data_IF_516388345694
#
_entry.id   IF_516388345694
#
_cell.length_a   1.000
_cell.length_b   1.000
_cell.length_c   1.000
_cell.angle_alpha   90.00
_cell.angle_beta   90.00
_cell.angle_gamma   90.00
#
_symmetry.space_group_name_H-M   'P 1'
#
loop_
_entity.id
_entity.type
_entity.pdbx_description
1 polymer ?
#
# COMPACT_ATOMS: atom_id res chain seq x y z
N UNK A 1 -23.91 9.98 17.26
CA UNK A 1 -23.97 9.58 15.78
C UNK A 1 -23.27 9.28 15.00
N UNK A 2 -21.85 8.88 14.30
CA UNK A 2 -21.14 8.60 13.88
C UNK A 2 -21.93 8.72 12.33
N UNK A 3 -21.00 9.91 11.75
CA UNK A 3 -21.46 10.73 10.39
C UNK A 3 -21.45 9.69 9.56
N UNK A 4 -22.57 8.94 8.88
CA UNK A 4 -21.93 7.64 7.19
C UNK A 4 -21.23 8.98 6.56
N UNK A 5 -20.94 10.13 6.46
CA UNK A 5 -19.95 10.58 5.48
C UNK A 5 -18.60 10.42 5.85
N UNK A 6 -18.51 9.92 7.08
CA UNK A 6 -16.92 9.62 7.14
C UNK A 6 -16.67 8.70 8.39
N UNK A 7 -16.51 7.77 7.99
CA UNK A 7 -16.37 6.31 9.05
C UNK A 7 -15.24 6.57 9.54
N UNK A 8 -14.85 5.98 11.23
CA UNK A 8 -13.24 6.14 11.72
C UNK A 8 -13.15 4.69 10.89
N UNK A 9 -12.05 4.62 10.35
CA UNK A 9 -11.03 2.96 10.72
C UNK A 9 -9.93 2.65 11.76
N UNK A 10 -9.71 1.35 11.62
CA UNK A 10 -8.81 1.67 13.02
C UNK A 10 -7.69 1.46 12.05
N UNK A 11 -6.63 2.33 12.66
CA UNK A 11 -5.51 2.44 12.48
C UNK A 11 -4.29 1.63 12.41
N UNK A 12 -3.68 1.15 11.53
CA UNK A 12 -2.38 0.49 11.18
C UNK A 12 -1.29 0.75 11.28
N UNK A 13 -0.15 0.98 11.75
CA UNK A 13 -0.24 -0.70 12.67
C UNK A 13 -1.27 -0.02 13.52
N UNK A 14 -2.04 -1.06 13.99
CA UNK A 14 -3.30 -1.68 15.18
C UNK A 14 -2.10 -0.99 16.38
N UNK A 15 -2.99 0.05 17.47
CA UNK A 15 -2.80 0.28 18.69
C UNK A 15 -3.59 0.39 19.38
N UNK A 16 -3.42 0.58 20.62
CA UNK A 16 -4.45 1.03 21.71
C UNK A 16 -4.23 2.36 22.58
N UNK A 17 -4.86 2.80 22.69
CA UNK A 17 -4.35 4.18 23.25
C UNK A 17 -5.21 4.60 24.79
N UNK A 18 -5.34 5.31 25.48
CA UNK A 18 -5.61 5.12 26.78
C UNK A 18 -7.52 5.36 26.84
N UNK A 19 -7.96 5.90 25.35
CA UNK A 19 -9.41 5.67 24.58
C UNK A 19 -9.91 4.76 23.93
N UNK A 20 -9.07 3.68 23.97
CA UNK A 20 -9.22 2.54 23.25
C UNK A 20 -8.13 2.30 22.25
N UNK A 21 -9.21 1.48 21.09
CA UNK A 21 -8.14 1.35 19.50
C UNK A 21 -7.98 2.89 19.13
N UNK A 22 -6.80 2.23 18.55
CA UNK A 22 -6.74 3.97 17.45
C UNK A 22 -7.32 3.83 16.40
N UNK A 23 -7.52 5.18 16.17
CA UNK A 23 -8.66 5.53 14.40
C UNK A 23 -7.96 6.32 13.74
N UNK A 24 -7.98 6.08 12.17
CA UNK A 24 -7.64 7.14 11.39
C UNK A 24 -8.84 7.29 10.39
N UNK A 25 -8.58 8.66 10.07
CA UNK A 25 -9.63 9.25 8.96
C UNK A 25 -9.14 8.63 7.97
N UNK A 26 -10.23 8.52 7.07
CA UNK A 26 -9.97 7.90 5.40
C UNK A 26 -8.67 8.27 5.09
N UNK A 27 -8.23 9.16 4.31
CA UNK A 27 -7.26 9.74 3.83
C UNK A 27 -5.95 8.88 4.54
N UNK A 28 -5.74 8.70 5.55
CA UNK A 28 -4.76 8.03 6.41
C UNK A 28 -5.02 6.18 6.25
N UNK A 29 -6.37 6.09 6.33
CA UNK A 29 -6.45 4.66 6.22
C UNK A 29 -6.03 4.29 4.64
N UNK A 30 -6.46 5.11 3.60
CA UNK A 30 -6.08 4.50 2.55
C UNK A 30 -4.13 4.32 1.96
N UNK A 31 -3.25 5.27 2.94
CA UNK A 31 -1.79 4.86 3.09
C UNK A 31 -1.94 3.67 3.76
N UNK A 32 -2.19 3.19 5.22
CA UNK A 32 -2.73 2.37 5.55
C UNK A 32 -2.66 1.23 4.60
N UNK A 33 -3.25 0.98 4.22
CA UNK A 33 -3.45 -0.36 3.11
C UNK A 33 -2.71 -0.32 2.23
N UNK A 34 -1.97 0.95 1.99
CA UNK A 34 -1.05 1.02 1.27
C UNK A 34 0.23 0.09 2.05
N UNK A 35 0.43 0.61 2.87
CA UNK A 35 1.84 -0.27 3.71
C UNK A 35 1.22 -1.70 3.88
N UNK A 36 -0.20 -2.16 4.50
CA UNK A 36 -0.25 -3.75 4.72
C UNK A 36 -0.28 -3.89 3.31
N UNK A 37 -0.36 -3.62 1.96
CA UNK A 37 -0.09 -4.81 0.45
C UNK A 37 1.58 -4.40 0.50
N UNK A 38 2.14 -3.50 1.03
CA UNK A 38 3.65 -3.28 0.41
C UNK A 38 4.47 -4.36 1.52
N UNK A 39 3.94 -4.65 2.90
CA UNK A 39 4.62 -5.14 4.21
C UNK A 39 4.20 -6.24 4.04
N UNK A 40 3.78 -6.92 3.24
CA UNK A 40 3.04 -8.53 3.49
C UNK A 40 3.77 -9.17 1.95
N UNK A 41 3.82 -10.33 2.33
CA UNK A 41 3.94 -11.39 0.82
C UNK A 41 2.92 -11.96 0.27
N UNK A 42 2.99 -12.48 -1.08
CA UNK A 42 1.90 -12.89 -1.49
C UNK A 42 2.01 -14.49 -1.08
N UNK A 43 0.35 -14.83 -0.71
CA UNK A 43 -0.13 -15.87 -0.02
C UNK A 43 0.34 -15.96 1.39
N UNK A 44 0.62 -15.41 2.43
CA UNK A 44 0.99 -14.74 3.29
C UNK A 44 -0.51 -14.85 3.81
N UNK A 45 -1.69 -14.17 3.65
CA UNK A 45 -3.02 -13.96 3.99
C UNK A 45 -4.11 -14.87 3.80
N UNK A 46 -4.41 -16.20 4.66
CA UNK A 46 -5.00 -17.37 4.51
C UNK A 46 -6.08 -17.23 3.76
N UNK A 47 -6.98 -16.36 2.92
CA UNK A 47 -7.82 -15.72 2.80
C UNK A 47 -8.26 -14.76 1.41
N UNK A 48 -6.83 -14.46 1.40
CA UNK A 48 -6.45 -13.03 0.27
C UNK A 48 -5.03 -13.90 -0.27
N UNK A 49 -4.90 -14.53 -0.78
CA UNK A 49 -3.49 -15.63 -1.21
C UNK A 49 -2.78 -13.69 -2.24
N UNK A 50 -3.88 -13.18 -3.31
CA UNK A 50 -3.29 -12.34 -3.70
C UNK A 50 -2.84 -10.47 -3.40
N UNK A 51 -2.94 -10.87 -1.84
CA UNK A 51 -2.42 -9.87 -1.15
C UNK A 51 -0.85 -9.88 -0.72
N UNK A 52 -0.51 -8.52 -0.91
CA UNK A 52 0.93 -8.36 -0.87
C UNK A 52 1.94 -8.83 -2.65
N UNK A 53 2.94 -7.97 -2.52
CA UNK A 53 4.14 -8.18 -3.68
C UNK A 53 4.79 -8.75 -3.75
N UNK A 54 5.73 -8.89 -2.31
CA UNK A 54 6.92 -9.52 -1.91
C UNK A 54 7.96 -8.09 -2.64
N UNK A 55 7.85 -7.16 -2.68
CA UNK A 55 9.03 -6.00 -2.69
C UNK A 55 10.03 -6.29 -2.44
N UNK A 56 10.42 -6.62 -0.99
CA UNK A 56 11.77 -7.24 -0.31
C UNK A 56 12.39 -7.89 -1.48
N UNK A 57 12.00 -8.75 -2.40
CA UNK A 57 12.74 -9.91 -3.34
C UNK A 57 13.48 -8.96 -4.07
N UNK A 58 12.88 -8.19 -4.28
CA UNK A 58 13.86 -6.65 -5.43
C UNK A 58 15.15 -6.27 -4.43
N UNK A 59 15.36 -5.94 -3.80
CA UNK A 59 16.48 -5.81 -2.55
C UNK A 59 17.91 -5.80 -3.10
N UNK A 60 18.49 -6.44 -3.60
CA UNK A 60 19.20 -7.25 -4.64
C UNK A 60 19.51 -7.84 -5.27
N UNK A 61 17.87 -7.58 -6.50
CA UNK A 61 17.91 -8.13 -8.04
C UNK A 61 18.14 -7.24 -8.99
N UNK A 62 19.03 -7.76 -10.10
CA UNK A 62 19.28 -6.67 -11.07
C UNK A 62 18.00 -5.72 -11.50
N UNK A 63 18.35 -4.28 -11.76
CA UNK A 63 17.06 -3.50 -11.97
C UNK A 63 16.78 -4.10 -13.49
N UNK A 64 15.32 -3.94 -13.53
CA UNK A 64 15.07 -4.41 -14.74
C UNK A 64 14.83 -5.94 -15.40
N UNK A 65 15.36 -6.55 -14.27
CA UNK A 65 14.94 -8.57 -14.72
C UNK A 65 13.83 -8.77 -15.01
N UNK A 66 13.17 -10.12 -15.39
CA UNK A 66 11.73 -10.57 -15.42
C UNK A 66 11.13 -10.15 -14.02
N UNK A 67 11.64 -10.90 -12.59
CA UNK A 67 11.33 -10.65 -11.42
C UNK A 67 10.89 -9.26 -11.05
N UNK A 68 12.09 -8.06 -11.38
CA UNK A 68 11.24 -6.88 -11.27
C UNK A 68 9.90 -6.73 -11.69
N UNK A 69 9.48 -6.88 -13.02
CA UNK A 69 8.42 -6.60 -13.86
C UNK A 69 7.36 -7.37 -13.19
N UNK A 70 7.60 -8.94 -13.08
CA UNK A 70 6.15 -9.52 -12.12
C UNK A 70 6.24 -9.01 -11.02
N UNK A 71 7.08 -8.56 -9.97
CA UNK A 71 6.56 -7.76 -8.86
C UNK A 71 6.23 -6.35 -9.18
N UNK A 72 6.24 -5.90 -10.11
CA UNK A 72 5.62 -4.69 -10.20
C UNK A 72 4.59 -4.58 -10.50
N UNK A 73 4.29 -5.46 -11.31
CA UNK A 73 2.90 -6.19 -12.05
C UNK A 73 2.13 -6.65 -11.07
N UNK A 74 2.39 -7.34 -9.88
CA UNK A 74 2.18 -7.68 -8.49
C UNK A 74 1.35 -6.94 -7.52
N UNK A 75 2.37 -5.83 -6.95
CA UNK A 75 1.95 -4.96 -6.52
C UNK A 75 1.26 -4.13 -7.00
N UNK A 76 1.21 -3.65 -8.46
CA UNK A 76 -0.21 -2.67 -8.63
C UNK A 76 -1.28 -3.74 -9.04
N UNK A 77 -1.54 -4.57 -9.01
CA UNK A 77 -3.14 -5.86 -8.73
C UNK A 77 -3.29 -5.63 -7.44
N UNK A 78 -2.85 -6.29 -6.56
CA UNK A 78 -3.14 -5.50 -4.97
C UNK A 78 -3.49 -4.74 -4.63
N UNK A 79 -2.74 -3.52 -5.07
CA UNK A 79 -3.39 -2.50 -4.65
C UNK A 79 -4.23 -2.32 -5.36
N UNK A 80 -4.22 -2.14 -6.69
CA UNK A 80 -5.88 -1.76 -7.62
C UNK A 80 -7.04 -2.71 -6.66
N UNK A 81 -6.62 -3.97 -6.01
CA UNK A 81 -7.53 -5.29 -5.06
C UNK A 81 -8.63 -4.15 -4.14
N UNK A 82 -6.78 -3.92 -3.61
CA UNK A 82 -7.21 -3.32 -1.98
C UNK A 82 -7.57 -2.11 -1.89
N UNK A 83 -7.83 -1.34 -2.76
CA UNK A 83 -8.10 0.32 -2.76
C UNK A 83 -9.23 0.44 -3.38
N UNK A 84 -9.91 -0.36 -3.84
CA UNK A 84 -11.63 -0.51 -4.97
C UNK A 84 -12.69 -0.02 -3.75
N UNK A 85 -12.59 1.56 -4.59
CA UNK A 85 -13.57 2.02 -4.47
C UNK A 85 -13.41 3.31 -2.97
N UNK A 86 -11.96 3.16 -3.06
CA UNK A 86 -11.21 4.55 -2.09
C UNK A 86 -10.47 5.36 -3.03
N UNK A 87 -10.01 4.40 -4.20
CA UNK A 87 -8.97 5.06 -5.10
C UNK A 87 -9.61 5.18 -6.47
N UNK A 88 -9.99 6.10 -7.71
CA UNK A 88 -10.26 5.96 -8.53
C UNK A 88 -8.53 4.90 -9.46
N UNK A 89 -8.92 3.65 -9.74
CA UNK A 89 -8.03 2.92 -10.46
C UNK A 89 -7.26 3.28 -11.73
N UNK A 90 -8.48 4.06 -12.71
CA UNK A 90 -7.27 4.50 -13.31
C UNK A 90 -6.49 5.67 -13.48
N UNK A 91 -6.17 6.25 -11.82
CA UNK A 91 -5.17 7.15 -11.38
C UNK A 91 -4.01 6.57 -11.01
N UNK A 92 -4.10 5.14 -10.51
CA UNK A 92 -3.26 4.52 -10.15
C UNK A 92 -1.73 4.52 -10.27
N UNK A 93 -0.93 4.79 -10.03
CA UNK A 93 0.09 4.63 -10.66
C UNK A 93 1.45 4.26 -9.53
N UNK A 94 2.68 3.19 -9.84
CA UNK A 94 3.39 2.75 -8.92
C UNK A 94 4.64 2.61 -9.79
N UNK A 95 5.39 3.16 -8.79
CA UNK A 95 6.91 3.35 -9.47
C UNK A 95 7.59 2.85 -8.27
N UNK A 96 8.92 1.61 -8.95
CA UNK A 96 9.25 1.39 -7.96
C UNK A 96 11.03 1.77 -8.56
N UNK A 97 11.67 2.10 -7.65
CA UNK A 97 13.34 1.97 -8.14
C UNK A 97 14.07 1.55 -7.03
N UNK A 98 15.26 1.01 -7.25
CA UNK A 98 16.30 0.80 -6.42
C UNK A 98 17.47 1.30 -6.37
N UNK A 99 17.92 1.73 -5.17
CA UNK A 99 19.08 2.34 -4.67
C UNK A 99 20.08 1.66 -3.33
N UNK A 100 21.13 0.65 -4.29
CA UNK A 100 22.22 0.24 -3.14
C UNK A 100 21.26 -1.06 -2.66
N UNK A 101 21.18 -0.86 -1.22
CA UNK A 101 20.28 -1.84 -0.61
C UNK A 101 18.74 -2.05 -0.24
N UNK A 102 18.53 -0.43 -0.75
CA UNK A 102 16.97 0.03 -0.42
C UNK A 102 15.99 0.51 -1.48
N UNK A 103 15.18 0.05 -1.97
CA UNK A 103 13.82 0.08 -2.92
C UNK A 103 13.28 2.12 -2.14
N UNK A 104 12.75 2.65 -3.19
CA UNK A 104 12.22 3.66 -3.15
C UNK A 104 10.83 3.28 -4.11
N UNK A 105 9.38 3.07 -2.88
CA UNK A 105 8.20 2.96 -3.87
C UNK A 105 7.31 4.07 -3.91
N UNK A 106 7.22 4.60 -5.26
CA UNK A 106 6.06 6.25 -5.32
C UNK A 106 5.06 5.23 -5.87
N UNK A 107 4.14 5.97 -5.22
CA UNK A 107 2.40 5.40 -5.50
C UNK A 107 1.71 6.79 -5.36
N UNK A 108 1.26 7.04 -6.66
CA UNK A 108 0.48 8.04 -6.80
C UNK A 108 -0.75 7.82 -7.71
N UNK A 109 -1.90 8.52 -6.82
CA UNK A 109 -3.47 8.01 -6.93
C UNK A 109 -4.35 9.18 -6.86
N UNK A 110 -5.62 8.99 -7.31
CA UNK A 110 -6.84 10.56 -6.83
C UNK A 110 -7.87 9.36 -5.80
N UNK A 111 -8.19 9.83 -5.33
CA UNK A 111 -9.12 9.62 -4.01
C UNK A 111 -10.75 9.56 -5.16
N UNK A 112 -11.19 8.44 -5.08
CA UNK A 112 -12.77 8.18 -5.81
C UNK A 112 -13.99 9.28 -5.65
N UNK A 113 -13.73 9.48 -4.28
CA UNK A 113 -14.84 10.56 -3.90
C UNK A 113 -14.70 11.96 -4.43
N UNK A 114 -13.79 12.17 -4.39
CA UNK A 114 -13.21 14.40 -4.88
C UNK A 114 -12.26 14.44 -5.93
N UNK A 115 -11.73 13.20 -6.37
CA UNK A 115 -10.33 13.15 -7.47
C UNK A 115 -9.34 14.15 -6.83
N UNK A 116 -9.37 14.33 -5.43
CA UNK A 116 -7.88 14.71 -4.56
C UNK A 116 -6.50 13.48 -4.92
N UNK A 117 -5.52 14.32 -5.44
CA UNK A 117 -4.47 13.84 -5.60
C UNK A 117 -3.33 13.62 -4.79
N UNK A 118 -3.36 12.66 -4.35
CA UNK A 118 -2.11 11.72 -3.45
C UNK A 118 -0.65 11.24 -4.03
N UNK A 119 0.37 11.33 -3.16
CA UNK A 119 1.47 10.93 -3.79
C UNK A 119 2.10 10.66 -2.25
N UNK A 120 2.90 9.26 -2.47
CA UNK A 120 3.38 8.37 -1.35
C UNK A 120 4.67 8.06 -1.69
N UNK A 121 5.14 8.10 -0.75
CA UNK A 121 7.01 7.19 -1.10
C UNK A 121 7.20 6.41 0.43
N UNK A 122 7.25 5.19 -0.09
CA UNK A 122 8.07 4.65 0.44
C UNK A 122 9.17 3.86 0.52
N UNK A 123 10.13 3.92 1.95
CA UNK A 123 11.22 3.01 1.50
C UNK A 123 11.18 1.65 2.21
N UNK A 124 11.57 0.64 1.05
CA UNK A 124 11.89 -1.01 2.22
C UNK A 124 13.23 -0.65 1.80
N UNK A 125 13.93 -1.92 3.27
CA UNK A 125 15.09 -2.01 2.58
C UNK A 125 15.49 -2.54 4.53
N UNK A 126 16.74 -2.95 4.59
CA UNK A 126 17.17 -4.00 5.40
C UNK A 126 16.97 -2.95 7.00
N UNK A 127 16.33 -2.09 7.16
CA UNK A 127 15.79 -1.28 8.21
C UNK A 127 14.44 -0.84 8.04
N UNK A 128 13.41 -1.91 9.11
CA UNK A 128 12.50 -1.56 8.80
C UNK A 128 11.49 -2.17 8.14
#
# INVERSE_FOLDING_TARGET
MPQLNNPAYLSFPFSIGTDGARTSERKSHVREQIEQVLFTNPEERVFRPECGAGVRSLIFEPNASPLWKITCKRLTASLAEALQGEVDPKTLEVEVRGEGEKLLVVISYALATIGHAEQHEFMVGSGG
#
